data_IF_886181023108
#
_entry.id   IF_886181023108
#
_cell.length_a   1.000
_cell.length_b   1.000
_cell.length_c   1.000
_cell.angle_alpha   90.00
_cell.angle_beta   90.00
_cell.angle_gamma   90.00
#
_symmetry.space_group_name_H-M   'P 1'
#
loop_
_entity.id
_entity.type
_entity.pdbx_description
1 polymer ?
#
# COMPACT_ATOMS: atom_id res chain seq x y z
N UNK A 1 18.24 18.99 15.11
CA UNK A 1 17.82 19.32 14.16
C UNK A 1 18.00 20.46 13.72
N UNK A 2 17.98 20.40 12.18
CA UNK A 2 18.35 22.04 11.73
C UNK A 2 17.41 21.71 10.20
N UNK A 3 16.88 23.07 10.42
CA UNK A 3 16.10 23.00 9.42
C UNK A 3 16.63 24.28 8.32
N UNK A 4 17.28 23.49 6.75
CA UNK A 4 17.84 24.21 5.79
C UNK A 4 16.62 24.79 4.60
N UNK A 5 16.53 25.88 4.28
CA UNK A 5 16.57 26.43 3.28
C UNK A 5 17.23 26.21 2.15
N UNK A 6 16.79 24.96 1.54
CA UNK A 6 17.30 24.81 0.56
C UNK A 6 16.82 25.30 -1.26
N UNK A 7 17.40 26.26 -1.36
CA UNK A 7 16.71 26.56 -2.90
C UNK A 7 16.48 25.86 -4.21
N UNK A 8 17.03 24.99 -4.25
CA UNK A 8 16.83 23.84 -5.39
C UNK A 8 16.02 22.63 -4.97
N UNK A 9 15.10 22.61 -4.16
CA UNK A 9 13.98 21.50 -4.05
C UNK A 9 14.49 20.28 -3.11
N UNK A 10 15.56 20.66 -1.91
CA UNK A 10 16.31 19.34 -1.13
C UNK A 10 15.12 19.31 -0.12
N UNK A 11 15.37 17.84 0.91
CA UNK A 11 14.68 18.23 2.36
C UNK A 11 14.86 18.94 2.87
N UNK A 12 13.73 19.81 3.58
CA UNK A 12 14.15 20.73 4.60
C UNK A 12 14.15 20.26 5.98
N UNK A 13 14.23 18.83 6.38
CA UNK A 13 14.82 17.96 7.70
C UNK A 13 15.83 17.38 7.13
N UNK A 14 17.17 18.35 8.24
CA UNK A 14 18.17 17.14 8.02
C UNK A 14 18.32 16.84 9.72
N UNK A 15 18.99 15.47 9.83
CA UNK A 15 19.19 14.87 11.33
C UNK A 15 20.65 14.57 11.28
N UNK A 16 21.39 14.78 12.30
CA UNK A 16 22.55 14.66 12.79
C UNK A 16 22.42 13.46 13.70
N UNK A 17 22.61 12.35 13.49
CA UNK A 17 22.40 11.40 14.40
C UNK A 17 23.93 10.55 14.97
N UNK A 18 24.20 10.07 16.05
CA UNK A 18 25.29 9.94 16.32
C UNK A 18 25.31 8.49 16.33
N UNK A 19 26.63 7.57 16.20
CA UNK A 19 26.77 6.52 15.61
C UNK A 19 26.41 5.60 16.48
N UNK A 20 26.13 5.57 17.96
CA UNK A 20 25.71 4.82 18.92
C UNK A 20 23.62 4.51 18.71
N UNK A 21 23.04 5.25 18.02
CA UNK A 21 21.48 5.04 17.42
C UNK A 21 21.71 4.27 16.42
N UNK A 22 22.41 3.98 15.51
CA UNK A 22 22.65 3.41 14.06
C UNK A 22 22.23 1.58 14.64
N UNK A 23 21.91 0.82 16.07
CA UNK A 23 22.20 -0.12 16.25
C UNK A 23 20.91 -0.09 16.99
N UNK A 24 19.85 1.06 17.04
CA UNK A 24 18.85 1.15 17.04
C UNK A 24 17.78 1.47 15.81
N UNK A 25 18.66 2.30 14.85
CA UNK A 25 17.30 2.94 13.87
C UNK A 25 18.81 2.86 13.06
N UNK A 26 18.74 1.78 11.74
CA UNK A 26 19.67 1.96 10.98
C UNK A 26 19.32 3.29 10.13
N UNK A 27 20.77 3.48 9.33
CA UNK A 27 21.10 4.96 8.56
C UNK A 27 19.54 4.87 7.78
N UNK A 28 19.11 4.05 7.02
CA UNK A 28 17.97 4.20 5.80
C UNK A 28 16.65 4.42 6.62
N UNK A 29 16.69 4.07 8.00
CA UNK A 29 15.45 4.57 8.93
C UNK A 29 15.88 6.17 8.61
N UNK A 30 16.66 6.68 8.77
CA UNK A 30 16.66 8.23 8.78
C UNK A 30 16.80 9.23 7.74
N UNK A 31 17.06 7.96 6.74
CA UNK A 31 17.03 8.51 5.42
C UNK A 31 15.40 8.97 5.16
N UNK A 32 14.75 7.58 5.27
CA UNK A 32 13.45 7.46 4.68
C UNK A 32 12.74 8.73 5.77
N UNK A 33 13.14 8.89 7.26
CA UNK A 33 12.46 9.76 7.67
C UNK A 33 12.56 11.18 7.32
N UNK A 34 13.72 11.14 6.82
CA UNK A 34 14.36 12.98 6.30
C UNK A 34 13.35 13.10 4.60
N UNK A 35 13.21 12.05 4.07
CA UNK A 35 12.41 12.29 2.66
C UNK A 35 11.25 12.22 3.47
N UNK A 36 10.15 11.30 4.06
CA UNK A 36 8.60 11.30 4.11
C UNK A 36 8.34 12.85 4.95
N UNK A 37 9.33 13.41 6.21
CA UNK A 37 8.61 14.63 6.99
C UNK A 37 9.03 15.71 6.04
N UNK A 38 10.86 15.44 5.89
CA UNK A 38 11.13 16.68 5.50
C UNK A 38 10.86 17.10 3.78
N UNK A 39 9.92 16.65 2.80
CA UNK A 39 9.34 16.58 1.33
C UNK A 39 9.02 17.93 1.58
N UNK A 40 9.27 18.69 0.54
CA UNK A 40 8.56 20.53 0.21
C UNK A 40 6.96 19.89 0.83
N UNK A 41 6.84 18.91 -0.44
CA UNK A 41 5.35 18.53 -0.22
C UNK A 41 4.22 18.59 1.45
N UNK A 42 5.12 17.87 1.35
CA UNK A 42 5.24 17.50 2.85
C UNK A 42 4.61 18.32 4.39
N UNK A 43 5.42 19.41 3.77
CA UNK A 43 6.09 20.64 4.78
C UNK A 43 4.97 22.02 4.17
N UNK A 44 3.98 22.08 2.79
CA UNK A 44 3.67 22.74 2.47
C UNK A 44 2.37 22.32 2.88
N UNK A 45 1.86 21.32 3.09
CA UNK A 45 0.66 20.81 3.21
C UNK A 45 0.02 20.47 4.81
N UNK A 46 1.41 20.60 5.69
CA UNK A 46 1.24 20.35 7.22
C UNK A 46 1.74 21.39 8.06
N UNK A 47 2.48 22.15 7.11
CA UNK A 47 3.24 23.20 8.11
C UNK A 47 4.82 22.57 8.35
N UNK A 48 5.68 23.49 9.09
CA UNK A 48 6.98 23.04 9.56
C UNK A 48 6.97 22.78 10.43
N UNK A 49 6.23 22.95 11.24
CA UNK A 49 5.96 22.72 12.92
C UNK A 49 5.14 21.23 12.95
N UNK A 50 4.30 21.01 12.12
CA UNK A 50 3.98 19.79 11.93
C UNK A 50 4.49 18.72 11.25
N UNK A 51 5.38 18.84 9.98
CA UNK A 51 6.12 18.14 9.73
C UNK A 51 7.46 17.59 10.85
N UNK A 52 7.72 19.08 11.47
CA UNK A 52 8.97 18.42 12.84
C UNK A 52 8.42 17.57 13.88
N UNK A 53 6.89 17.64 14.24
CA UNK A 53 6.49 17.14 15.19
C UNK A 53 6.04 16.01 14.73
N UNK A 54 5.40 15.10 13.37
CA UNK A 54 5.35 13.90 12.97
C UNK A 54 6.56 13.54 12.83
N UNK A 55 8.04 14.02 12.55
CA UNK A 55 9.26 13.17 12.92
C UNK A 55 9.48 13.08 14.10
N UNK A 56 9.35 14.09 15.27
CA UNK A 56 9.87 13.89 16.58
C UNK A 56 8.63 12.67 17.00
N UNK A 57 7.40 12.24 16.74
CA UNK A 57 6.68 11.54 17.06
C UNK A 57 6.91 10.01 16.59
N UNK A 58 7.23 9.56 15.29
CA UNK A 58 7.66 8.49 14.52
C UNK A 58 9.13 8.19 15.33
N UNK A 59 10.00 9.05 15.77
CA UNK A 59 10.91 8.85 16.44
C UNK A 59 11.02 8.47 17.58
N UNK A 60 9.90 8.93 18.74
CA UNK A 60 9.59 8.54 19.92
C UNK A 60 8.74 7.15 20.09
N UNK A 61 8.17 6.91 19.29
CA UNK A 61 7.97 5.32 18.65
C UNK A 61 8.39 4.16 18.79
N UNK A 62 9.55 4.85 17.99
CA UNK A 62 10.65 3.95 18.05
C UNK A 62 11.83 3.73 19.11
N UNK A 63 11.92 4.52 19.53
CA UNK A 63 12.84 4.45 21.12
C UNK A 63 11.70 3.71 22.05
N UNK A 64 10.86 3.79 22.31
CA UNK A 64 9.61 3.00 23.48
C UNK A 64 9.16 1.76 22.53
N UNK A 65 9.57 1.69 21.68
CA UNK A 65 9.61 -0.14 21.27
C UNK A 65 11.07 -0.09 21.38
N UNK A 66 12.29 0.28 21.81
CA UNK A 66 13.36 -0.38 21.70
C UNK A 66 14.37 -0.58 20.58
N UNK A 67 14.02 0.41 19.24
CA UNK A 67 13.95 0.22 18.14
C UNK A 67 13.34 0.15 16.67
N UNK A 68 13.59 0.69 15.51
CA UNK A 68 13.10 0.43 14.75
C UNK A 68 13.89 0.13 13.29
N UNK A 69 13.69 -0.61 12.69
CA UNK A 69 14.08 -1.27 11.54
C UNK A 69 13.78 0.50 9.77
N UNK A 70 12.06 0.19 10.29
CA UNK A 70 11.73 1.72 9.32
C UNK A 70 10.75 2.35 10.10
N UNK A 71 10.58 3.45 9.08
CA UNK A 71 9.78 4.35 10.02
C UNK A 71 7.93 4.75 10.06
N UNK A 72 7.41 4.47 11.43
CA UNK A 72 6.56 3.90 11.48
C UNK A 72 5.31 4.54 10.99
N UNK A 73 4.34 4.20 10.72
CA UNK A 73 2.81 4.86 10.01
C UNK A 73 3.33 4.79 8.79
N UNK A 74 2.03 4.35 8.22
CA UNK A 74 1.98 4.02 6.27
C UNK A 74 1.60 5.20 5.78
N UNK A 75 2.26 5.82 5.09
CA UNK A 75 1.72 7.03 3.80
C UNK A 75 0.95 6.65 3.17
N UNK A 76 -0.45 7.75 2.91
CA UNK A 76 -1.37 7.89 2.84
C UNK A 76 -1.11 6.91 0.96
N UNK A 77 -0.58 7.71 0.63
CA UNK A 77 -0.22 7.63 -1.02
C UNK A 77 0.23 6.01 -1.04
N UNK A 78 1.02 5.12 -0.07
CA UNK A 78 0.99 3.88 -0.36
C UNK A 78 -0.42 3.04 -0.06
N UNK A 79 -1.05 3.59 1.23
CA UNK A 79 -2.47 2.71 1.59
C UNK A 79 -3.30 3.20 0.77
N UNK A 80 -3.15 4.59 -0.46
CA UNK A 80 -4.55 4.26 -1.26
C UNK A 80 -4.44 3.16 -2.54
N UNK A 81 -2.65 3.20 -3.10
CA UNK A 81 -2.45 2.28 -3.99
C UNK A 81 -2.85 0.60 -3.52
N UNK A 82 -2.11 0.26 -2.56
CA UNK A 82 -2.44 -1.36 -1.80
C UNK A 82 -4.28 -0.89 -1.87
N UNK A 83 -4.85 -0.07 -1.44
CA UNK A 83 -6.57 -0.14 -1.54
C UNK A 83 -6.84 -0.63 -2.91
N UNK A 84 -6.73 0.11 -4.09
CA UNK A 84 -6.97 -0.25 -5.60
C UNK A 84 -6.56 -1.26 -5.60
N UNK A 85 -5.26 -1.77 -5.46
CA UNK A 85 -4.53 -3.54 -5.80
C UNK A 85 -5.57 -4.44 -5.02
N UNK A 86 -5.71 -4.20 -4.23
CA UNK A 86 -6.87 -4.75 -3.74
C UNK A 86 -8.43 -4.89 -4.49
N UNK A 87 -8.97 -4.03 -4.75
CA UNK A 87 -10.18 -3.68 -5.42
C UNK A 87 -9.89 -4.22 -6.88
N UNK A 88 -9.18 -4.08 -7.62
CA UNK A 88 -8.95 -4.89 -8.53
C UNK A 88 -8.51 -6.13 -8.35
N UNK A 89 -7.98 -6.61 -7.93
CA UNK A 89 -6.69 -7.66 -7.32
C UNK A 89 -8.52 -8.67 -7.22
N UNK A 90 -9.69 -8.32 -6.27
CA UNK A 90 -10.78 -8.89 -5.82
C UNK A 90 -11.91 -8.98 -7.70
N UNK A 91 -11.57 -7.85 -8.19
CA UNK A 91 -12.78 -7.91 -9.25
C UNK A 91 -12.03 -8.77 -10.69
N UNK A 92 -10.70 -9.11 -10.71
CA UNK A 92 -10.36 -9.99 -12.03
C UNK A 92 -10.53 -11.13 -11.21
N UNK A 93 -10.23 -11.55 -9.71
CA UNK A 93 -10.80 -12.94 -9.19
C UNK A 93 -11.64 -13.63 -9.43
N UNK A 94 -13.19 -12.60 -9.02
CA UNK A 94 -14.19 -13.22 -8.65
C UNK A 94 -14.67 -12.47 -10.17
N UNK A 95 -14.56 -12.12 -10.99
CA UNK A 95 -14.74 -12.07 -12.52
C UNK A 95 -14.45 -13.57 -13.03
N UNK A 96 -13.35 -13.94 -12.80
CA UNK A 96 -12.83 -14.86 -13.68
C UNK A 96 -13.15 -16.44 -12.83
N UNK A 97 -13.47 -16.62 -11.50
CA UNK A 97 -14.17 -17.49 -11.18
C UNK A 97 -16.03 -17.76 -11.46
N UNK A 98 -16.03 -17.09 -11.91
CA UNK A 98 -17.69 -17.39 -12.25
C UNK A 98 -17.55 -18.34 -13.39
N UNK A 99 -18.42 -19.02 -13.19
CA UNK A 99 -18.61 -20.19 -14.02
C UNK A 99 -19.16 -20.04 -15.59
N UNK A 100 -18.33 -20.53 -16.62
CA UNK A 100 -18.42 -20.55 -17.91
C UNK A 100 -18.24 -22.04 -18.80
N UNK A 101 -19.13 -21.37 -20.12
CA UNK A 101 -19.35 -22.14 -20.92
C UNK A 101 -18.32 -22.25 -21.82
N UNK A 102 -17.55 -23.36 -22.64
CA UNK A 102 -16.65 -23.05 -23.45
C UNK A 102 -16.80 -22.53 -24.40
N UNK A 103 -15.38 -21.91 -24.77
CA UNK A 103 -15.28 -21.20 -26.03
C UNK A 103 -15.01 -19.93 -24.63
N UNK A 104 -14.49 -18.99 -23.66
CA UNK A 104 -14.38 -18.09 -23.43
C UNK A 104 -12.80 -17.72 -23.45
N UNK A 105 -12.27 -16.47 -23.33
CA UNK A 105 -11.30 -16.01 -23.57
C UNK A 105 -10.10 -15.65 -22.41
N UNK A 106 -10.71 -15.65 -21.21
CA UNK A 106 -10.24 -15.97 -19.75
C UNK A 106 -10.13 -17.10 -19.23
N UNK A 107 -9.28 -18.11 -19.30
CA UNK A 107 -8.84 -19.39 -18.47
C UNK A 107 -9.19 -19.33 -16.88
N UNK A 108 -9.37 -20.46 -16.19
CA UNK A 108 -9.04 -19.90 -14.51
C UNK A 108 -7.64 -20.64 -14.84
N UNK A 109 -7.21 -21.33 -15.51
CA UNK A 109 -5.90 -22.25 -15.54
C UNK A 109 -5.23 -20.60 -16.41
N UNK A 110 -5.50 -19.75 -16.56
CA UNK A 110 -4.65 -18.91 -16.87
C UNK A 110 -4.28 -17.77 -15.64
N UNK A 111 -5.28 -17.00 -14.82
CA UNK A 111 -5.05 -17.05 -13.58
C UNK A 111 -4.76 -17.52 -12.85
N UNK A 112 -4.77 -18.84 -12.50
CA UNK A 112 -3.40 -19.43 -11.68
C UNK A 112 -2.36 -19.90 -12.45
N UNK A 113 -1.82 -19.19 -13.04
CA UNK A 113 -0.42 -19.27 -13.52
C UNK A 113 0.15 -17.80 -13.59
N UNK A 114 -1.17 -17.02 -13.56
CA UNK A 114 -0.73 -15.17 -13.58
C UNK A 114 -0.95 -15.36 -11.39
N UNK A 115 -1.65 -15.90 -11.02
CA UNK A 115 -1.76 -15.61 -9.60
C UNK A 115 -0.25 -15.78 -8.48
N UNK A 116 0.34 -16.41 -8.77
CA UNK A 116 1.40 -16.42 -8.17
C UNK A 116 2.61 -15.19 -8.04
N UNK A 117 2.61 -14.70 -9.22
CA UNK A 117 3.27 -13.24 -10.01
C UNK A 117 2.29 -12.14 -9.30
N UNK A 118 1.51 -12.53 -9.10
CA UNK A 118 0.21 -11.10 -8.25
C UNK A 118 0.48 -11.46 -7.48
N UNK A 119 0.26 -12.61 -6.61
CA UNK A 119 0.67 -12.61 -5.09
C UNK A 119 1.78 -11.98 -4.57
N UNK A 120 2.66 -12.37 -4.87
CA UNK A 120 4.10 -11.97 -4.82
C UNK A 120 4.15 -10.32 -4.88
N UNK A 121 4.11 -9.75 -5.90
CA UNK A 121 3.87 -8.41 -6.39
C UNK A 121 2.65 -7.21 -5.25
N UNK A 122 1.89 -8.47 -4.92
CA UNK A 122 0.93 -7.67 -3.48
C UNK A 122 1.31 -7.98 -2.45
N UNK A 123 1.91 -9.03 -2.25
CA UNK A 123 3.00 -9.62 -0.96
C UNK A 123 3.36 -8.52 -0.39
N UNK A 124 5.10 -8.53 -1.84
CA UNK A 124 6.23 -7.39 -1.11
C UNK A 124 6.11 -5.81 -1.47
N UNK A 125 5.39 -5.79 -2.25
CA UNK A 125 4.86 -4.31 -2.48
C UNK A 125 3.51 -3.68 -2.08
N UNK A 126 2.64 -4.59 -1.52
CA UNK A 126 1.10 -4.00 -0.73
C UNK A 126 1.48 -4.65 0.49
N UNK A 127 1.45 -5.30 1.02
CA UNK A 127 1.21 -5.76 2.53
C UNK A 127 2.11 -5.89 3.31
N UNK A 128 3.30 -6.18 2.71
CA UNK A 128 4.62 -6.19 3.73
C UNK A 128 4.76 -4.76 3.83
N UNK A 129 4.72 -3.72 3.29
CA UNK A 129 4.82 -2.51 4.06
C UNK A 129 3.69 -1.91 4.95
N UNK A 130 2.33 -2.40 4.94
CA UNK A 130 1.41 -2.40 5.87
C UNK A 130 1.29 -3.66 7.37
N UNK A 131 2.10 -4.41 7.03
CA UNK A 131 2.45 -5.25 8.31
C UNK A 131 3.77 -4.81 8.87
N UNK A 132 4.61 -3.85 8.18
CA UNK A 132 6.16 -3.94 9.06
C UNK A 132 6.22 -2.44 9.78
N UNK A 133 5.22 -1.79 9.23
CA UNK A 133 5.07 -0.32 9.44
C UNK A 133 3.91 0.32 10.55
N UNK A 134 2.89 -0.23 10.29
CA UNK A 134 1.60 -0.43 11.36
C UNK A 134 1.64 -1.55 12.33
N UNK A 135 1.21 -0.63 13.20
CA UNK A 135 0.97 -1.94 14.74
C UNK A 135 -0.29 -1.99 14.76
N UNK A 136 -0.81 -1.91 13.50
CA UNK A 136 -2.91 -2.12 13.73
C UNK A 136 -3.20 -2.77 12.26
N UNK A 137 -3.55 -3.74 12.71
CA UNK A 137 -4.51 -4.70 11.96
C UNK A 137 -5.54 -4.27 10.74
N UNK A 138 -5.66 -2.97 11.70
CA UNK A 138 -7.36 -2.27 10.57
C UNK A 138 -6.95 -2.09 9.04
N UNK A 139 -5.60 -1.72 8.74
CA UNK A 139 -5.53 -1.25 7.30
C UNK A 139 -5.40 -2.87 6.60
N UNK A 140 -4.94 -3.98 7.40
CA UNK A 140 -4.95 -5.28 6.74
C UNK A 140 -6.22 -5.43 6.64
N UNK A 141 -6.71 -5.43 7.50
CA UNK A 141 -8.65 -5.94 7.14
C UNK A 141 -9.31 -4.75 6.49
N UNK A 142 -9.12 -3.73 6.80
CA UNK A 142 -9.93 -2.79 5.24
C UNK A 142 -9.43 -3.59 3.99
N UNK A 143 -7.97 -3.75 3.43
CA UNK A 143 -7.71 -4.27 2.30
C UNK A 143 -8.50 -5.41 2.09
N UNK A 144 -8.53 -6.66 3.02
CA UNK A 144 -9.23 -7.82 2.76
C UNK A 144 -10.72 -7.96 2.53
N UNK A 145 -11.29 -6.80 3.30
CA UNK A 145 -12.59 -6.66 2.76
C UNK A 145 -12.75 -5.81 1.88
N UNK A 146 -12.04 -4.73 0.97
CA UNK A 146 -12.32 -4.77 -0.08
C UNK A 146 -11.95 -5.25 -1.39
N UNK A 147 -11.08 -6.70 -1.07
CA UNK A 147 -10.65 -7.36 -1.77
C UNK A 147 -12.09 -8.29 -1.74
N UNK A 148 -12.67 -8.80 -0.70
CA UNK A 148 -13.76 -9.71 -0.86
C UNK A 148 -15.16 -9.30 -1.82
N UNK A 149 -15.21 -8.15 -1.14
CA UNK A 149 -16.42 -7.40 -1.68
C UNK A 149 -16.59 -6.93 -2.87
N UNK A 150 -15.15 -6.41 -3.45
CA UNK A 150 -15.28 -6.31 -5.02
C UNK A 150 -14.91 -7.95 -5.97
N UNK A 151 -13.88 -8.75 -4.73
CA UNK A 151 -14.66 -10.05 -6.16
C UNK A 151 -16.10 -10.65 -6.02
N UNK A 152 -17.28 -10.14 -4.97
CA UNK A 152 -18.21 -10.48 -5.00
C UNK A 152 -18.62 -9.64 -6.18
N UNK A 153 -18.76 -8.68 -6.33
CA UNK A 153 -19.11 -7.41 -7.31
C UNK A 153 -18.83 -8.14 -8.86
N UNK A 154 -17.09 -8.40 -8.45
CA UNK A 154 -16.91 -9.03 -10.44
C UNK A 154 -17.88 -10.28 -10.24
N UNK A 155 -17.74 -11.38 -9.67
CA UNK A 155 -18.77 -12.28 -9.73
C UNK A 155 -20.02 -11.95 -10.66
N UNK A 156 -20.52 -11.16 -9.49
CA UNK A 156 -22.31 -10.93 -10.36
C UNK A 156 -21.76 -10.08 -11.19
N UNK A 157 -20.94 -9.04 -11.68
CA UNK A 157 -20.70 -8.65 -12.92
C UNK A 157 -20.80 -10.10 -14.34
N UNK A 158 -20.01 -10.60 -13.70
CA UNK A 158 -19.36 -11.66 -14.98
C UNK A 158 -20.73 -12.55 -15.26
N UNK A 159 -21.57 -12.90 -14.09
CA UNK A 159 -22.46 -13.41 -14.26
C UNK A 159 -24.12 -12.83 -15.55
N UNK A 160 -24.35 -11.27 -14.62
CA UNK A 160 -25.09 -10.85 -15.37
C UNK A 160 -24.43 -10.57 -17.02
N UNK A 161 -22.96 -9.93 -17.51
CA UNK A 161 -22.69 -10.03 -18.50
C UNK A 161 -22.69 -11.20 -19.56
N UNK A 162 -22.84 -11.96 -18.95
CA UNK A 162 -22.50 -13.16 -19.62
C UNK A 162 -23.66 -13.98 -20.09
N UNK A 163 -25.03 -13.74 -18.99
CA UNK A 163 -26.50 -14.20 -19.27
C UNK A 163 -27.26 -13.10 -19.73
N UNK A 164 -26.60 -11.75 -20.39
CA UNK A 164 -27.00 -11.23 -21.56
C UNK A 164 -26.57 -11.78 -23.30
N UNK A 165 -25.76 -12.64 -22.96
CA UNK A 165 -25.27 -12.90 -24.27
C UNK A 165 -25.48 -14.44 -24.50
N UNK A 166 -26.41 -14.95 -23.85
CA UNK A 166 -26.84 -16.28 -23.72
C UNK A 166 -28.68 -16.35 -24.58
N UNK A 167 -28.58 -15.09 -24.65
CA UNK A 167 -30.33 -15.44 -24.63
C UNK A 167 -30.39 -15.37 -26.55
N UNK A 168 -30.91 -16.38 -26.99
CA UNK A 168 -30.73 -17.24 -28.46
C UNK A 168 -31.68 -16.75 -29.52
N UNK A 169 -30.68 -16.24 -30.19
CA UNK A 169 -31.68 -15.58 -31.09
C UNK A 169 -33.13 -16.07 -31.64
N UNK A 170 -33.92 -16.37 -31.11
CA UNK A 170 -35.35 -16.75 -31.52
C UNK A 170 -35.42 -16.60 -33.30
N UNK A 171 -35.20 -17.35 -34.11
CA UNK A 171 -35.66 -17.21 -35.36
C UNK A 171 -37.22 -17.81 -35.19
#
# INVERSE_FOLDING_TARGET
MCIRDSPRGGNLLNFNVGEAYFAFMPRLFWVELQTRFGNQYYVKDHGEDGAVLDAINSVKICLERGGCQVVPGLPKEQYIWTLCTSILGGLVAGFASAPRKEGQVISIGFLALLSPLWGMLFGIFGLAPIISRSNDLLPLFKNGLAFTAAGIAGYILSQTLFSRYEKPKNT
#
